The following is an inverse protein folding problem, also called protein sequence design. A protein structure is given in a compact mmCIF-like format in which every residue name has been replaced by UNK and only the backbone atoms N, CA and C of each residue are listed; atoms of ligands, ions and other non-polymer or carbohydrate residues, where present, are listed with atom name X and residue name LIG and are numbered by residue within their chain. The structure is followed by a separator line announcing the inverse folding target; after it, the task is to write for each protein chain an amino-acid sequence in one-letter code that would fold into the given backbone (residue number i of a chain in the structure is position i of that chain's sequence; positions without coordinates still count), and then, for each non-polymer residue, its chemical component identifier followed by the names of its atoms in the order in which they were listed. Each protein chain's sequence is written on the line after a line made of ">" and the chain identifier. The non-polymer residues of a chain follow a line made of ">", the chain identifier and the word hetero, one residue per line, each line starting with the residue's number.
data_IF_629501621923
#
_entry.id   IF_629501621923
#
_cell.length_a   1.000
_cell.length_b   1.000
_cell.length_c   1.000
_cell.angle_alpha   90.00
_cell.angle_beta   90.00
_cell.angle_gamma   90.00
#
_symmetry.space_group_name_H-M   'P 1'
#
loop_
_entity.id
_entity.type
_entity.pdbx_description
1 polymer ?
#
# COMPACT_ATOMS: atom_id res chain seq x y z
N UNK A 1 -19.47 20.99 -14.28
CA UNK A 1 -19.53 21.27 -12.61
C UNK A 1 -18.06 20.58 -12.11
N UNK A 2 -17.92 18.82 -12.37
CA UNK A 2 -17.01 18.18 -12.33
C UNK A 2 -15.80 18.95 -13.00
N UNK A 3 -16.07 19.04 -14.13
CA UNK A 3 -15.00 19.03 -15.10
C UNK A 3 -14.36 20.69 -14.48
N UNK A 4 -15.02 21.48 -14.06
CA UNK A 4 -14.64 23.29 -14.22
C UNK A 4 -13.57 22.92 -12.94
N UNK A 5 -13.82 21.85 -11.47
CA UNK A 5 -13.46 22.09 -10.08
C UNK A 5 -11.90 21.43 -10.55
N UNK A 6 -12.40 20.32 -11.51
CA UNK A 6 -11.15 19.02 -12.12
C UNK A 6 -9.81 20.51 -12.87
N UNK A 7 -10.20 20.97 -13.65
CA UNK A 7 -9.35 22.26 -14.55
C UNK A 7 -9.54 23.19 -13.34
N UNK A 8 -9.60 23.95 -12.76
CA UNK A 8 -9.12 24.97 -11.49
C UNK A 8 -8.02 24.21 -10.70
N UNK A 9 -8.21 22.71 -9.86
CA UNK A 9 -7.02 21.77 -9.41
C UNK A 9 -5.90 21.42 -10.16
N UNK A 10 -6.16 21.71 -11.47
CA UNK A 10 -4.78 20.86 -12.06
C UNK A 10 -4.04 22.29 -13.08
N UNK A 11 -4.49 23.65 -12.75
CA UNK A 11 -4.46 24.67 -13.29
C UNK A 11 -3.61 25.31 -11.87
N UNK A 12 -4.24 25.05 -10.44
CA UNK A 12 -3.32 25.35 -9.21
C UNK A 12 -2.19 23.91 -9.22
N UNK A 13 -2.03 23.32 -9.87
CA UNK A 13 -1.29 22.15 -9.72
C UNK A 13 0.16 22.60 -10.57
N UNK A 14 -0.19 23.34 -11.69
CA UNK A 14 0.76 23.68 -12.56
C UNK A 14 1.72 25.05 -12.20
N UNK A 15 1.30 25.89 -11.63
CA UNK A 15 1.21 26.86 -11.23
C UNK A 15 2.34 26.65 -9.61
N UNK A 16 2.04 25.88 -9.03
CA UNK A 16 2.94 25.48 -7.71
C UNK A 16 4.05 24.49 -8.40
N UNK A 17 3.92 23.44 -9.39
CA UNK A 17 5.13 23.00 -10.38
C UNK A 17 5.87 23.99 -10.65
N UNK A 18 5.22 25.23 -11.31
CA UNK A 18 6.24 26.06 -11.87
C UNK A 18 7.46 26.68 -10.52
N UNK A 19 6.51 27.23 -9.39
CA UNK A 19 6.89 27.99 -8.44
C UNK A 19 8.11 26.65 -7.68
N UNK A 20 7.66 25.73 -7.64
CA UNK A 20 9.13 24.76 -7.31
C UNK A 20 10.08 24.41 -7.49
N UNK A 21 9.68 24.60 -9.15
CA UNK A 21 11.13 24.35 -10.18
C UNK A 21 11.89 25.54 -10.36
N UNK A 22 11.22 27.05 -10.21
CA UNK A 22 12.21 27.91 -10.10
C UNK A 22 13.44 27.84 -8.69
N UNK A 23 12.55 27.69 -7.69
CA UNK A 23 12.95 27.55 -6.40
C UNK A 23 14.22 26.03 -6.36
N UNK A 24 13.72 25.37 -7.41
CA UNK A 24 14.88 24.16 -7.21
C UNK A 24 16.27 24.92 -8.30
N UNK A 25 15.43 25.83 -9.24
CA UNK A 25 17.12 26.09 -10.41
C UNK A 25 17.73 27.36 -9.06
N UNK A 26 17.57 27.85 -8.42
CA UNK A 26 17.91 29.11 -7.62
C UNK A 26 18.84 28.38 -6.97
N UNK A 27 18.84 27.13 -6.24
CA UNK A 27 18.87 26.72 -4.83
C UNK A 27 20.75 25.87 -5.23
N UNK A 28 21.23 26.34 -6.39
CA UNK A 28 23.02 25.98 -6.38
C UNK A 28 23.95 26.26 -5.91
N UNK A 29 24.15 25.88 -4.60
CA UNK A 29 25.66 25.91 -4.05
C UNK A 29 25.57 25.01 -2.92
N UNK A 30 25.85 23.99 -2.96
CA UNK A 30 27.33 23.10 -2.00
C UNK A 30 26.86 23.15 -0.86
N UNK A 31 26.91 22.07 0.20
CA UNK A 31 27.31 21.25 1.30
C UNK A 31 26.18 20.89 2.09
N UNK A 32 24.47 20.71 1.66
CA UNK A 32 24.01 20.00 2.64
C UNK A 32 22.97 18.73 2.10
N UNK A 33 23.52 17.91 1.17
CA UNK A 33 22.14 17.04 0.66
C UNK A 33 21.43 16.14 1.13
N UNK A 34 21.91 15.33 1.99
CA UNK A 34 20.66 14.80 3.28
C UNK A 34 19.25 15.39 4.24
N UNK A 35 19.91 16.68 4.26
CA UNK A 35 18.87 17.74 5.02
C UNK A 35 17.91 18.30 3.90
N UNK A 36 19.08 18.98 2.81
CA UNK A 36 17.66 19.70 1.85
C UNK A 36 16.73 18.41 0.90
N UNK A 37 16.82 17.38 0.70
CA UNK A 37 16.42 16.04 0.22
C UNK A 37 14.91 15.89 0.57
N UNK A 38 14.51 15.95 2.56
CA UNK A 38 13.45 15.62 2.92
C UNK A 38 12.56 17.15 3.00
N UNK A 39 13.48 18.00 3.02
CA UNK A 39 12.71 19.22 2.90
C UNK A 39 11.98 19.65 1.49
N UNK A 40 12.80 19.58 0.43
CA UNK A 40 12.03 19.63 -0.90
C UNK A 40 11.08 18.86 -1.31
N UNK A 41 11.22 17.83 -0.48
CA UNK A 41 10.11 16.48 -0.19
C UNK A 41 9.02 16.74 -0.04
N UNK A 42 9.20 17.35 1.43
CA UNK A 42 8.22 18.03 2.35
C UNK A 42 7.52 19.10 1.35
N UNK A 43 7.82 20.23 0.16
CA UNK A 43 7.54 21.18 -0.12
C UNK A 43 6.91 20.71 -1.18
N UNK A 44 7.25 19.42 -1.88
CA UNK A 44 6.42 18.81 -2.95
C UNK A 44 4.88 17.95 -2.79
N UNK A 45 4.86 17.25 -1.32
CA UNK A 45 4.09 16.79 -1.52
C UNK A 45 3.28 17.29 -0.11
N UNK A 46 3.46 18.50 0.43
CA UNK A 46 2.15 18.99 1.10
C UNK A 46 1.24 19.40 0.42
N UNK A 47 1.07 20.07 -0.75
CA UNK A 47 0.00 19.99 -2.15
C UNK A 47 -0.16 18.82 -2.37
N UNK A 48 -0.28 17.29 -2.26
CA UNK A 48 -0.06 16.04 -3.18
C UNK A 48 -1.03 15.74 -2.27
N UNK A 49 -2.39 15.51 -2.47
CA UNK A 49 -3.64 14.69 -1.43
C UNK A 49 -3.57 13.65 -2.48
N UNK A 50 -3.34 13.02 -3.39
CA UNK A 50 -3.03 11.61 -3.75
C UNK A 50 -1.73 10.99 -4.71
N UNK A 51 -1.93 9.96 -4.21
CA UNK A 51 -0.73 9.06 -4.54
C UNK A 51 -0.32 7.98 -5.07
N UNK A 52 -0.10 7.54 -5.92
CA UNK A 52 -0.31 6.37 -7.07
C UNK A 52 0.77 5.25 -6.98
N UNK A 53 1.03 3.92 -6.56
CA UNK A 53 1.86 3.46 -6.60
C UNK A 53 1.95 1.65 -6.41
N UNK A 54 2.45 0.94 -6.39
CA UNK A 54 2.67 -0.29 -6.11
C UNK A 54 2.89 -0.66 -4.29
N UNK A 55 2.36 -1.66 -4.71
CA UNK A 55 2.65 -1.76 -2.69
C UNK A 55 3.96 -2.17 -2.25
N UNK A 56 4.87 -2.37 -3.47
CA UNK A 56 6.70 -3.10 -2.79
C UNK A 56 7.11 -1.58 -3.05
N UNK A 57 6.39 -1.19 -4.43
CA UNK A 57 7.48 -0.02 -5.31
C UNK A 57 7.32 1.26 -4.15
N UNK A 58 6.31 1.74 -3.73
CA UNK A 58 5.94 3.27 -2.77
C UNK A 58 6.81 2.64 -1.61
N UNK A 59 7.18 1.40 -0.99
CA UNK A 59 7.81 1.41 0.39
C UNK A 59 8.90 1.52 -0.05
N UNK A 60 10.27 1.74 -1.54
CA UNK A 60 10.95 2.23 -1.96
C UNK A 60 11.63 3.55 -1.95
N UNK A 61 10.69 4.10 -1.70
CA UNK A 61 10.73 5.78 -1.61
C UNK A 61 11.27 6.24 0.09
N UNK A 62 12.48 6.58 0.30
CA UNK A 62 12.89 7.07 1.22
C UNK A 62 11.80 7.83 2.34
N UNK A 63 11.52 9.04 1.58
CA UNK A 63 10.56 10.03 1.85
C UNK A 63 9.39 9.63 2.24
N UNK A 64 8.58 8.30 1.36
CA UNK A 64 7.82 7.92 1.85
C UNK A 64 7.27 7.71 3.63
N UNK A 65 8.33 6.92 4.13
CA UNK A 65 8.62 6.36 5.29
C UNK A 65 8.20 6.76 5.84
N UNK A 66 8.15 8.49 6.36
CA UNK A 66 7.39 9.57 6.85
C UNK A 66 6.39 9.74 6.56
N UNK A 67 5.18 9.66 5.50
CA UNK A 67 3.97 9.91 4.97
C UNK A 67 3.17 8.90 5.86
N UNK A 68 1.89 9.29 6.22
CA UNK A 68 0.88 8.76 6.87
C UNK A 68 -0.71 9.13 5.68
N UNK A 69 -1.56 8.44 5.67
CA UNK A 69 -2.34 8.71 4.72
C UNK A 69 -3.54 8.25 5.86
N UNK A 70 -4.59 8.74 5.63
CA UNK A 70 -6.18 8.57 6.17
C UNK A 70 -6.69 7.56 5.92
N UNK A 71 -6.87 7.89 4.28
CA UNK A 71 -7.35 6.24 3.42
C UNK A 71 -5.93 6.01 2.53
N UNK A 72 -5.81 4.16 2.66
CA UNK A 72 -5.49 3.25 1.60
C UNK A 72 -6.07 2.81 0.51
N UNK A 73 -6.65 3.02 -0.57
CA UNK A 73 -7.44 2.24 -1.44
C UNK A 73 -6.13 0.99 -2.40
N UNK A 74 -6.36 -0.57 -1.77
CA UNK A 74 -5.38 -1.57 -2.56
C UNK A 74 -6.51 -2.18 -3.48
N UNK A 75 -6.37 -1.56 -4.91
CA UNK A 75 -6.52 -2.62 -5.93
C UNK A 75 -5.69 -4.41 -6.25
N UNK A 76 -6.57 -5.04 -6.82
CA UNK A 76 -6.41 -6.27 -7.06
C UNK A 76 -5.88 -6.92 -5.55
N UNK A 77 -6.48 -6.63 -4.79
CA UNK A 77 -6.00 -6.85 -2.78
C UNK A 77 -6.30 -8.56 -3.13
N UNK A 78 -6.98 -9.14 -3.93
CA UNK A 78 -6.82 -11.23 -3.79
C UNK A 78 -5.62 -11.14 -4.81
N UNK A 79 -4.75 -10.49 -4.84
CA UNK A 79 -3.69 -11.24 -5.40
C UNK A 79 -2.43 -10.79 -4.99
N UNK A 80 -2.52 -9.99 -3.78
CA UNK A 80 -1.53 -9.20 -3.10
C UNK A 80 -1.33 -10.76 -1.93
N UNK A 81 -0.35 -10.84 -1.58
CA UNK A 81 0.18 -11.06 -0.38
C UNK A 81 0.32 -10.75 0.76
N UNK A 82 -0.06 -11.25 2.24
CA UNK A 82 -0.12 -10.79 3.32
C UNK A 82 1.39 -9.39 3.66
N UNK A 83 1.96 -10.19 3.13
CA UNK A 83 3.59 -8.97 3.35
C UNK A 83 3.66 -8.25 2.27
N UNK A 84 2.88 -7.91 1.30
CA UNK A 84 2.25 -6.77 0.89
C UNK A 84 1.28 -5.69 0.66
N UNK A 85 0.30 -6.40 1.84
CA UNK A 85 -0.57 -5.46 2.16
C UNK A 85 -0.34 -5.00 3.74
N UNK A 86 0.47 -5.09 3.97
CA UNK A 86 1.02 -4.91 5.57
C UNK A 86 2.13 -3.30 5.24
N UNK A 87 2.41 -3.29 4.34
CA UNK A 87 2.77 -1.83 3.51
C UNK A 87 1.75 -0.68 3.49
N UNK A 88 0.66 -0.79 3.00
CA UNK A 88 -0.62 0.06 3.67
C UNK A 88 -0.95 -0.02 4.58
N UNK A 89 -1.40 -1.17 5.24
CA UNK A 89 -1.91 -1.25 7.01
C UNK A 89 -1.16 -0.56 7.53
N UNK A 90 0.14 -0.47 7.42
CA UNK A 90 0.93 0.44 8.58
C UNK A 90 0.56 1.78 8.48
N UNK A 91 0.65 2.20 6.93
CA UNK A 91 0.79 3.67 6.08
C UNK A 91 -0.43 4.54 6.46
N UNK A 92 -1.86 3.74 6.24
CA UNK A 92 -3.04 4.11 6.57
C UNK A 92 -3.92 3.94 7.56
N UNK A 93 -4.82 4.78 7.99
CA UNK A 93 -5.61 4.99 9.01
C UNK A 93 -7.03 4.01 8.80
N UNK A 94 -7.11 4.27 7.78
CA UNK A 94 -8.57 3.59 7.01
C UNK A 94 -7.84 2.64 5.56
N UNK A 95 -8.91 1.73 5.49
CA UNK A 95 -8.55 0.38 4.11
C UNK A 95 -8.93 0.03 3.42
N UNK A 96 -9.23 0.61 2.11
CA UNK A 96 -10.39 -0.05 1.16
C UNK A 96 -9.41 -1.19 0.16
N UNK A 97 -9.84 -2.32 0.43
CA UNK A 97 -9.62 -3.33 -0.55
C UNK A 97 -10.62 -3.53 -0.95
N UNK A 98 -9.54 -3.74 -2.52
CA UNK A 98 -10.79 -3.88 -3.76
C UNK A 98 -10.25 -5.06 -4.46
N UNK A 99 -10.78 -6.13 -4.83
CA UNK A 99 -10.60 -7.55 -5.67
C UNK A 99 -11.22 -8.02 -5.56
N UNK A 100 -11.01 -9.36 -6.21
CA UNK A 100 -11.89 -10.53 -6.54
C UNK A 100 -11.41 -11.55 -5.79
N UNK A 101 -11.55 -12.47 -5.21
CA UNK A 101 -10.90 -13.68 -4.27
C UNK A 101 -11.20 -15.11 -5.34
N UNK A 102 -12.12 -14.92 -6.07
CA UNK A 102 -12.48 -15.77 -6.97
C UNK A 102 -11.40 -16.20 -8.54
N UNK A 103 -10.70 -14.49 -8.85
CA UNK A 103 -9.45 -14.73 -9.62
C UNK A 103 -8.14 -15.29 -9.42
N UNK A 104 -7.37 -14.64 -10.07
CA UNK A 104 -5.84 -15.84 -9.39
C UNK A 104 -5.54 -15.08 -8.01
N UNK A 105 -4.81 -16.47 -7.63
CA UNK A 105 -4.39 -16.47 -6.17
C UNK A 105 -3.30 -15.45 -6.61
N UNK A 106 -2.08 -14.91 -5.24
CA UNK A 106 -1.30 -14.76 -5.21
C UNK A 106 -0.04 -15.87 -5.26
N UNK A 107 1.07 -15.35 -6.26
CA UNK A 107 1.80 -16.43 -6.62
C UNK A 107 2.91 -16.53 -4.95
N UNK A 108 3.03 -18.02 -4.72
CA UNK A 108 3.52 -18.27 -3.61
C UNK A 108 4.37 -19.34 -4.63
N UNK A 109 6.14 -19.07 -4.14
CA UNK A 109 6.91 -20.17 -4.99
C UNK A 109 6.87 -21.42 -3.81
N UNK A 110 6.97 -22.22 -5.08
CA UNK A 110 7.12 -23.72 -4.24
C UNK A 110 8.47 -23.97 -2.82
N UNK A 111 9.08 -23.32 -3.16
CA UNK A 111 10.35 -23.31 -1.93
C UNK A 111 10.10 -22.56 -0.81
N UNK A 112 9.26 -22.12 -0.76
CA UNK A 112 8.77 -21.14 0.32
C UNK A 112 7.99 -22.26 0.99
N UNK A 113 6.96 -22.76 0.48
CA UNK A 113 5.78 -23.89 0.70
C UNK A 113 6.54 -24.85 1.46
N UNK A 114 7.80 -25.59 0.81
CA UNK A 114 8.52 -26.71 1.25
C UNK A 114 9.06 -26.23 2.47
N UNK A 115 10.13 -24.81 2.66
CA UNK A 115 10.78 -24.18 4.08
C UNK A 115 9.61 -24.11 5.24
N UNK A 116 8.54 -23.56 4.75
CA UNK A 116 7.60 -23.55 5.93
C UNK A 116 6.86 -24.73 6.65
N UNK A 117 6.79 -25.96 5.75
CA UNK A 117 6.61 -27.18 6.07
C UNK A 117 7.79 -27.94 7.02
N UNK A 118 8.98 -27.53 6.89
CA UNK A 118 10.22 -28.41 7.58
C UNK A 118 10.69 -27.37 8.50
N UNK A 119 10.41 -26.34 8.82
CA UNK A 119 10.33 -25.10 10.38
C UNK A 119 9.48 -25.53 10.91
N UNK A 120 8.55 -26.17 10.90
CA UNK A 120 6.97 -26.55 11.80
C UNK A 120 8.04 -28.25 12.56
N UNK A 121 8.43 -28.85 11.63
CA UNK A 121 9.08 -30.27 12.49
C UNK A 121 9.90 -29.92 13.57
N UNK A 122 10.63 -28.97 13.98
CA UNK A 122 11.52 -28.45 15.11
C UNK A 122 11.36 -27.96 16.03
N UNK A 123 9.61 -27.69 16.24
CA UNK A 123 9.47 -27.10 17.33
C UNK A 123 8.31 -27.13 17.79
N UNK A 124 7.76 -27.44 19.01
CA UNK A 124 6.99 -27.47 19.86
C UNK A 124 5.58 -26.81 19.46
N UNK A 125 4.60 -27.34 19.42
CA UNK A 125 3.36 -26.84 18.66
C UNK A 125 2.76 -26.98 16.99
N UNK A 126 1.88 -27.47 16.74
CA UNK A 126 1.35 -28.30 15.57
C UNK A 126 0.76 -27.11 14.65
N UNK A 127 1.80 -26.24 14.27
CA UNK A 127 2.13 -25.01 13.16
C UNK A 127 2.05 -25.71 11.82
N UNK A 128 1.09 -27.01 11.30
CA UNK A 128 1.16 -27.35 9.64
C UNK A 128 0.29 -26.53 8.88
N UNK A 129 1.30 -25.98 8.21
CA UNK A 129 0.69 -24.49 7.51
C UNK A 129 -0.06 -25.26 5.82
N UNK A 130 -1.29 -25.91 6.14
CA UNK A 130 -1.60 -26.44 4.51
C UNK A 130 -0.93 -25.35 3.74
N UNK A 131 -1.53 -25.88 2.49
CA UNK A 131 -0.99 -25.59 1.60
C UNK A 131 -2.10 -24.13 0.81
N UNK A 132 -3.19 -24.34 1.10
CA UNK A 132 -4.61 -23.49 1.40
C UNK A 132 -4.17 -22.58 2.29
N UNK A 133 -3.61 -22.58 3.50
CA UNK A 133 -3.45 -21.46 4.20
C UNK A 133 -2.00 -20.34 3.77
N UNK A 134 -0.88 -21.13 2.77
CA UNK A 134 -0.35 -20.23 1.80
C UNK A 134 -0.68 -19.72 0.55
N UNK A 135 -1.76 -20.14 -0.19
CA UNK A 135 -2.18 -20.02 -0.94
C UNK A 135 -3.79 -18.85 -0.66
N UNK A 136 -3.92 -19.00 -0.03
CA UNK A 136 -5.51 -18.17 0.58
C UNK A 136 -5.12 -16.66 0.79
N UNK A 137 -5.44 -15.62 0.06
CA UNK A 137 -4.68 -14.67 0.21
C UNK A 137 -5.52 -13.45 1.68
N UNK A 138 -4.73 -12.87 1.82
CA UNK A 138 -5.73 -12.16 3.24
C UNK A 138 -7.11 -11.52 3.44
N UNK A 139 -6.95 -10.92 1.69
CA UNK A 139 -8.25 -10.42 1.27
C UNK A 139 -9.12 -11.51 1.54
N UNK A 140 -8.90 -12.94 0.64
CA UNK A 140 -10.26 -13.91 0.83
C UNK A 140 -10.29 -14.16 2.30
N UNK A 141 -9.45 -14.47 2.98
CA UNK A 141 -9.96 -14.58 4.46
C UNK A 141 -10.51 -13.05 5.24
N UNK A 142 -10.41 -11.85 4.90
CA UNK A 142 -11.52 -11.05 5.20
C UNK A 142 -12.98 -11.17 4.94
N UNK A 143 -12.10 -11.18 3.33
CA UNK A 143 -13.86 -11.81 2.51
C UNK A 143 -14.59 -12.50 3.33
N UNK A 144 -14.08 -14.19 3.70
CA UNK A 144 -15.34 -14.80 3.69
C UNK A 144 -15.34 -15.25 5.52
N UNK A 145 -14.74 -13.78 7.00
CA UNK A 145 -15.25 -13.89 7.54
C UNK A 145 -16.38 -12.50 7.79
N UNK A 146 -16.28 -12.07 6.94
CA UNK A 146 -17.34 -10.28 6.55
C UNK A 146 -18.61 -11.46 6.35
N UNK A 147 -18.30 -12.59 5.59
CA UNK A 147 -19.61 -13.10 4.57
C UNK A 147 -20.65 -14.13 6.06
N UNK A 148 -19.62 -14.64 6.74
CA UNK A 148 -19.91 -15.43 7.63
C UNK A 148 -20.80 -14.54 9.10
N UNK A 149 -20.17 -13.57 9.40
CA UNK A 149 -20.52 -12.65 10.24
C UNK A 149 -21.69 -12.19 9.81
N UNK A 150 -22.12 -11.76 7.91
CA UNK A 150 -23.52 -11.23 7.87
C UNK A 150 -24.35 -12.57 7.47
N UNK A 151 -24.16 -13.76 7.58
CA UNK A 151 -25.66 -14.59 7.57
C UNK A 151 -25.77 -15.16 8.93
N UNK A 152 -25.02 -14.55 10.51
CA UNK A 152 -25.27 -14.97 11.38
C UNK A 152 -26.00 -13.76 12.01
N UNK A 153 -26.44 -12.75 11.35
CA UNK A 153 -27.12 -11.86 11.75
C UNK A 153 -28.71 -11.75 11.14
N UNK A 154 -28.24 -12.13 9.85
CA UNK A 154 -30.04 -12.80 9.45
C UNK A 154 -30.38 -13.82 9.80
N UNK A 155 -29.86 -14.54 10.39
CA UNK A 155 -30.80 -15.43 11.35
C UNK A 155 -31.18 -15.20 11.91
N UNK A 156 -31.13 -13.84 12.77
CA UNK A 156 -31.47 -13.57 14.12
C UNK A 156 -33.01 -12.78 13.57
#
# INVERSE_FOLDING_TARGET
>A
MIEFRLQELQQGFLEKLETLSSKMANADTTKTKGKRDNETFRLFTKDIRLFFGTLLGISSWKSFRDVVFDVAIVDEAGRATLSELLVPCIKAKRIILVGDHKQLAPVVDDDVVEKLNVDSKKGSDEFKADKKDVTTSFFERLFERIESSRDERVSL
#
